data_IF_869308089484
#
_entry.id   IF_869308089484
#
_cell.length_a   1.000
_cell.length_b   1.000
_cell.length_c   1.000
_cell.angle_alpha   90.00
_cell.angle_beta   90.00
_cell.angle_gamma   90.00
#
_symmetry.space_group_name_H-M   'P 1'
#
loop_
_entity.id
_entity.type
_entity.pdbx_description
1 polymer ?
#
# COMPACT_ATOMS: atom_id res chain seq x y z
N UNK A 6 -2.60 -3.92 23.80
CA UNK A 6 -2.17 -2.66 23.16
C UNK A 6 -2.85 -2.50 21.81
N UNK A 7 -3.70 -1.50 21.70
CA UNK A 7 -4.47 -1.26 20.48
C UNK A 7 -3.57 -0.72 19.38
N UNK A 8 -4.17 -0.42 18.23
CA UNK A 8 -3.43 0.10 17.07
C UNK A 8 -2.52 1.26 17.46
N UNK A 9 -3.07 2.26 18.17
CA UNK A 9 -2.31 3.43 18.58
C UNK A 9 -1.19 3.03 19.54
N UNK A 10 -1.48 2.08 20.43
CA UNK A 10 -0.51 1.69 21.45
C UNK A 10 0.58 0.80 20.87
N UNK A 11 0.24 0.04 19.83
CA UNK A 11 1.24 -0.73 19.09
C UNK A 11 2.29 0.21 18.53
N UNK A 12 1.81 1.30 17.95
CA UNK A 12 2.66 2.34 17.42
C UNK A 12 3.41 3.03 18.56
N UNK A 13 2.68 3.39 19.60
CA UNK A 13 3.23 4.02 20.79
C UNK A 13 4.39 3.23 21.38
N UNK A 14 4.25 1.91 21.43
CA UNK A 14 5.29 1.05 21.98
C UNK A 14 6.60 1.19 21.22
N UNK A 15 6.50 1.31 19.90
CA UNK A 15 7.69 1.46 19.06
C UNK A 15 8.21 2.89 19.14
N UNK A 16 7.31 3.86 19.12
CA UNK A 16 7.67 5.26 19.28
C UNK A 16 8.41 5.51 20.59
N UNK A 17 8.24 4.62 21.56
CA UNK A 17 8.98 4.71 22.82
C UNK A 17 10.45 4.40 22.62
N UNK A 18 10.74 3.53 21.66
CA UNK A 18 12.10 3.12 21.39
C UNK A 18 12.79 4.15 20.50
N UNK A 19 11.99 4.75 19.63
CA UNK A 19 12.47 5.78 18.73
C UNK A 19 11.29 6.64 18.29
N UNK A 20 11.51 7.94 18.20
CA UNK A 20 10.45 8.86 17.86
C UNK A 20 9.98 8.66 16.42
N UNK A 21 8.74 9.06 16.09
CA UNK A 21 8.13 8.83 14.77
C UNK A 21 9.07 9.14 13.61
N UNK A 22 9.87 10.19 13.76
CA UNK A 22 10.75 10.65 12.70
C UNK A 22 11.87 9.63 12.41
N UNK A 23 12.20 8.80 13.40
CA UNK A 23 13.29 7.84 13.24
C UNK A 23 12.75 6.46 12.85
N UNK A 24 11.44 6.30 12.88
CA UNK A 24 10.81 5.04 12.53
C UNK A 24 10.77 4.86 11.03
N UNK A 25 11.66 4.01 10.50
CA UNK A 25 11.67 3.74 9.06
C UNK A 25 10.62 2.70 8.70
N UNK A 26 10.36 1.76 9.61
CA UNK A 26 9.34 0.76 9.38
C UNK A 26 8.58 0.42 10.66
N UNK A 27 7.26 0.38 10.53
CA UNK A 27 6.37 0.04 11.63
C UNK A 27 5.13 -0.64 11.08
N UNK A 28 4.88 -1.87 11.52
CA UNK A 28 3.77 -2.65 11.00
C UNK A 28 2.69 -2.86 12.05
N UNK A 29 1.45 -2.60 11.67
CA UNK A 29 0.31 -2.94 12.48
C UNK A 29 -0.28 -4.25 12.00
N UNK A 30 0.26 -5.36 12.49
CA UNK A 30 -0.18 -6.69 12.06
C UNK A 30 -1.24 -7.24 12.99
N UNK A 31 -2.43 -7.47 12.43
CA UNK A 31 -3.55 -8.08 13.16
C UNK A 31 -3.77 -7.38 14.50
N UNK A 32 -3.81 -6.07 14.45
CA UNK A 32 -4.02 -5.27 15.65
C UNK A 32 -5.39 -4.60 15.59
N UNK A 33 -6.17 -4.79 16.64
CA UNK A 33 -7.48 -4.17 16.75
C UNK A 33 -7.34 -2.65 16.82
N UNK A 34 -8.04 -1.97 15.92
CA UNK A 34 -7.95 -0.52 15.81
C UNK A 34 -8.76 0.16 16.90
N UNK A 35 -8.67 1.48 16.96
CA UNK A 35 -9.41 2.25 17.95
C UNK A 35 -10.91 2.12 17.68
N UNK A 36 -11.25 2.27 16.40
CA UNK A 36 -12.62 2.16 15.93
C UNK A 36 -12.64 2.25 14.41
N UNK A 37 -12.26 3.41 13.90
CA UNK A 37 -12.08 3.60 12.48
C UNK A 37 -10.95 4.58 12.23
N UNK A 38 -10.14 4.77 13.25
CA UNK A 38 -9.06 5.74 13.23
C UNK A 38 -7.74 5.07 13.58
N UNK A 39 -6.69 5.39 12.84
CA UNK A 39 -5.37 4.85 13.10
C UNK A 39 -4.75 5.51 14.32
N UNK A 40 -4.91 6.84 14.40
CA UNK A 40 -4.48 7.65 15.55
C UNK A 40 -2.97 7.78 15.65
N UNK A 41 -2.28 6.66 15.63
CA UNK A 41 -0.84 6.65 15.81
C UNK A 41 -0.07 7.17 14.61
N UNK A 42 -0.62 6.98 13.42
CA UNK A 42 0.07 7.39 12.20
C UNK A 42 -0.17 8.87 11.92
N UNK A 43 0.68 9.70 12.46
CA UNK A 43 0.65 11.13 12.20
C UNK A 43 1.70 11.51 11.18
N UNK A 44 1.65 12.73 10.65
CA UNK A 44 2.63 13.17 9.66
C UNK A 44 3.91 13.63 10.35
N UNK A 45 4.18 13.04 11.51
CA UNK A 45 5.42 13.24 12.23
C UNK A 45 6.43 12.18 11.80
N UNK A 46 5.92 11.18 11.08
CA UNK A 46 6.75 10.12 10.53
C UNK A 46 7.53 10.63 9.33
N UNK A 47 8.66 11.25 9.59
CA UNK A 47 9.51 11.82 8.55
C UNK A 47 10.05 10.76 7.60
N UNK A 48 10.67 9.73 8.15
CA UNK A 48 11.40 8.77 7.33
C UNK A 48 10.75 7.38 7.40
N UNK A 49 9.42 7.38 7.38
CA UNK A 49 8.65 6.15 7.37
C UNK A 49 8.55 5.64 5.94
N UNK A 50 9.21 4.53 5.65
CA UNK A 50 9.28 4.01 4.30
C UNK A 50 8.43 2.76 4.13
N UNK A 51 8.59 1.81 5.04
CA UNK A 51 7.87 0.55 4.95
C UNK A 51 6.82 0.45 6.05
N UNK A 52 5.60 0.14 5.66
CA UNK A 52 4.49 0.04 6.59
C UNK A 52 3.47 -0.96 6.10
N UNK A 53 2.99 -1.80 7.01
CA UNK A 53 1.95 -2.74 6.67
C UNK A 53 0.84 -2.68 7.70
N UNK A 54 -0.38 -2.94 7.25
CA UNK A 54 -1.54 -2.98 8.12
C UNK A 54 -2.37 -4.23 7.83
N UNK A 55 -1.75 -5.39 8.04
CA UNK A 55 -2.37 -6.66 7.68
C UNK A 55 -3.52 -7.00 8.63
N UNK A 56 -4.74 -6.95 8.08
CA UNK A 56 -5.94 -7.35 8.81
C UNK A 56 -6.14 -6.50 10.08
N UNK A 57 -6.42 -5.22 9.88
CA UNK A 57 -6.68 -4.33 11.01
C UNK A 57 -8.09 -3.76 10.95
N UNK A 58 -8.84 -4.14 9.92
CA UNK A 58 -10.23 -3.77 9.83
C UNK A 58 -10.46 -2.39 9.21
N UNK A 59 -9.51 -1.92 8.42
CA UNK A 59 -9.66 -0.63 7.76
C UNK A 59 -10.55 -0.75 6.54
N UNK A 60 -11.67 -0.04 6.55
CA UNK A 60 -12.57 -0.04 5.41
C UNK A 60 -12.25 1.13 4.48
N UNK A 61 -11.68 2.17 5.04
CA UNK A 61 -11.31 3.36 4.29
C UNK A 61 -9.98 3.88 4.79
N UNK A 62 -9.12 4.30 3.88
CA UNK A 62 -7.79 4.75 4.26
C UNK A 62 -7.75 6.27 4.41
N UNK A 63 -8.88 6.86 4.77
CA UNK A 63 -8.97 8.29 4.99
C UNK A 63 -8.43 8.65 6.38
N UNK A 64 -7.32 8.03 6.75
CA UNK A 64 -6.65 8.28 8.02
C UNK A 64 -5.15 8.32 7.80
N UNK A 65 -4.76 8.57 6.55
CA UNK A 65 -3.35 8.57 6.19
C UNK A 65 -2.75 9.95 6.33
N UNK A 66 -1.57 10.03 6.94
CA UNK A 66 -0.79 11.26 7.00
C UNK A 66 0.05 11.45 5.74
N UNK A 67 0.49 12.67 5.50
CA UNK A 67 1.30 12.97 4.32
C UNK A 67 2.72 12.50 4.53
N UNK A 68 2.96 11.23 4.23
CA UNK A 68 4.28 10.65 4.37
C UNK A 68 5.05 10.78 3.07
N UNK A 69 5.84 11.84 2.97
CA UNK A 69 6.53 12.19 1.73
C UNK A 69 7.79 11.35 1.50
N UNK A 70 8.11 10.47 2.44
CA UNK A 70 9.28 9.59 2.28
C UNK A 70 8.85 8.12 2.28
N UNK A 71 7.58 7.87 2.00
CA UNK A 71 7.02 6.52 1.97
C UNK A 71 7.56 5.72 0.78
N UNK A 72 7.59 4.40 0.93
CA UNK A 72 8.06 3.53 -0.13
C UNK A 72 7.10 2.36 -0.33
N UNK A 73 6.72 1.72 0.77
CA UNK A 73 5.87 0.53 0.72
C UNK A 73 4.69 0.67 1.67
N UNK A 74 3.48 0.48 1.14
CA UNK A 74 2.28 0.49 1.96
C UNK A 74 1.47 -0.79 1.75
N UNK A 75 1.51 -1.67 2.72
CA UNK A 75 0.70 -2.87 2.68
C UNK A 75 -0.63 -2.63 3.38
N UNK A 76 -1.71 -2.62 2.60
CA UNK A 76 -3.04 -2.45 3.14
C UNK A 76 -3.83 -3.73 2.99
N UNK A 77 -3.10 -4.83 2.85
CA UNK A 77 -3.66 -6.14 2.58
C UNK A 77 -4.58 -6.63 3.70
N UNK A 78 -5.61 -7.37 3.32
CA UNK A 78 -6.57 -7.96 4.25
C UNK A 78 -7.38 -6.90 4.98
N UNK A 79 -7.79 -5.88 4.27
CA UNK A 79 -8.68 -4.87 4.83
C UNK A 79 -9.89 -4.67 3.94
N UNK A 80 -10.90 -4.03 4.50
CA UNK A 80 -12.17 -3.82 3.81
C UNK A 80 -12.09 -2.61 2.89
N UNK A 81 -10.90 -2.37 2.35
CA UNK A 81 -10.68 -1.21 1.48
C UNK A 81 -11.54 -1.37 0.24
N UNK A 82 -12.54 -0.53 0.11
CA UNK A 82 -13.45 -0.60 -1.01
C UNK A 82 -13.42 0.70 -1.81
N UNK A 83 -12.37 1.46 -1.59
CA UNK A 83 -12.23 2.74 -2.23
C UNK A 83 -11.44 3.71 -1.38
N UNK A 84 -11.78 4.99 -1.48
CA UNK A 84 -11.11 6.04 -0.71
C UNK A 84 -9.62 6.12 -1.05
N UNK A 85 -9.29 5.70 -2.27
CA UNK A 85 -7.91 5.69 -2.72
C UNK A 85 -7.48 7.06 -3.19
N UNK A 86 -8.46 7.93 -3.43
CA UNK A 86 -8.21 9.29 -3.92
C UNK A 86 -7.41 10.11 -2.90
N UNK A 87 -7.35 9.63 -1.66
CA UNK A 87 -6.60 10.32 -0.61
C UNK A 87 -5.10 10.08 -0.80
N UNK A 88 -4.75 9.01 -1.51
CA UNK A 88 -3.35 8.63 -1.71
C UNK A 88 -2.62 9.67 -2.53
N UNK A 89 -3.35 10.37 -3.40
CA UNK A 89 -2.77 11.40 -4.25
C UNK A 89 -2.12 12.50 -3.42
N UNK A 90 -2.63 12.68 -2.21
CA UNK A 90 -2.12 13.69 -1.29
C UNK A 90 -1.07 13.10 -0.34
N UNK A 91 -1.41 11.98 0.28
CA UNK A 91 -0.61 11.43 1.37
C UNK A 91 0.53 10.57 0.86
N UNK A 92 0.43 10.13 -0.39
CA UNK A 92 1.39 9.18 -0.93
C UNK A 92 1.89 9.57 -2.33
N UNK A 93 2.30 10.83 -2.56
CA UNK A 93 2.76 11.27 -3.88
C UNK A 93 4.21 10.88 -4.14
N UNK A 94 4.60 9.74 -3.57
CA UNK A 94 5.97 9.27 -3.63
C UNK A 94 6.05 7.76 -3.41
N UNK A 95 4.88 7.13 -3.34
CA UNK A 95 4.79 5.70 -3.05
C UNK A 95 4.90 4.92 -4.36
N UNK A 96 5.67 3.83 -4.37
CA UNK A 96 5.80 3.02 -5.57
C UNK A 96 5.25 1.62 -5.36
N UNK A 97 5.00 1.27 -4.11
CA UNK A 97 4.62 -0.09 -3.78
C UNK A 97 3.38 -0.10 -2.91
N UNK A 98 2.30 -0.68 -3.44
CA UNK A 98 1.04 -0.75 -2.72
C UNK A 98 0.46 -2.15 -2.80
N UNK A 99 0.17 -2.73 -1.65
CA UNK A 99 -0.43 -4.06 -1.59
C UNK A 99 -1.94 -3.97 -1.35
N UNK A 100 -2.70 -4.55 -2.26
CA UNK A 100 -4.16 -4.57 -2.15
C UNK A 100 -4.65 -6.01 -2.05
N UNK A 101 -3.81 -6.84 -1.46
CA UNK A 101 -4.08 -8.26 -1.34
C UNK A 101 -5.27 -8.53 -0.44
N UNK A 102 -6.36 -9.00 -1.04
CA UNK A 102 -7.55 -9.32 -0.27
C UNK A 102 -8.42 -8.11 -0.01
N UNK A 103 -8.14 -7.03 -0.71
CA UNK A 103 -8.90 -5.81 -0.56
C UNK A 103 -10.04 -5.77 -1.57
N UNK A 104 -11.10 -5.04 -1.24
CA UNK A 104 -12.32 -5.05 -2.03
C UNK A 104 -12.22 -4.11 -3.22
N UNK A 105 -11.09 -4.14 -3.89
CA UNK A 105 -10.90 -3.42 -5.13
C UNK A 105 -11.37 -4.31 -6.26
N UNK A 106 -12.63 -4.18 -6.63
CA UNK A 106 -13.26 -5.13 -7.53
C UNK A 106 -13.33 -4.62 -8.96
N UNK A 107 -13.13 -3.32 -9.14
CA UNK A 107 -13.28 -2.73 -10.47
C UNK A 107 -12.09 -1.83 -10.79
N UNK A 108 -11.88 -1.60 -12.08
CA UNK A 108 -10.78 -0.78 -12.56
C UNK A 108 -11.04 0.69 -12.27
N UNK A 109 -12.30 1.02 -12.00
CA UNK A 109 -12.67 2.38 -11.64
C UNK A 109 -12.05 2.76 -10.30
N UNK A 110 -11.88 1.76 -9.44
CA UNK A 110 -11.36 1.98 -8.11
C UNK A 110 -9.86 2.29 -8.14
N UNK A 111 -9.17 1.76 -9.14
CA UNK A 111 -7.72 1.94 -9.25
C UNK A 111 -7.39 3.19 -10.07
N UNK A 112 -8.41 3.88 -10.56
CA UNK A 112 -8.18 5.07 -11.38
C UNK A 112 -7.45 6.17 -10.59
N UNK A 113 -7.87 6.49 -9.34
CA UNK A 113 -7.15 7.47 -8.51
C UNK A 113 -5.65 7.18 -8.39
N UNK A 114 -5.25 5.94 -8.63
CA UNK A 114 -3.86 5.54 -8.50
C UNK A 114 -2.99 6.08 -9.64
N UNK A 115 -3.59 6.33 -10.81
CA UNK A 115 -2.86 6.92 -11.94
C UNK A 115 -2.27 8.28 -11.56
N UNK A 116 -2.82 8.92 -10.53
CA UNK A 116 -2.32 10.21 -10.06
C UNK A 116 -0.98 10.04 -9.36
N UNK A 117 -0.72 8.82 -8.87
CA UNK A 117 0.56 8.51 -8.28
C UNK A 117 1.50 7.97 -9.35
N UNK A 118 2.32 8.86 -9.88
CA UNK A 118 3.20 8.54 -10.99
C UNK A 118 4.44 7.78 -10.53
N UNK A 119 4.54 7.55 -9.23
CA UNK A 119 5.70 6.86 -8.68
C UNK A 119 5.45 5.37 -8.55
N UNK A 120 4.18 4.95 -8.61
CA UNK A 120 3.83 3.54 -8.43
C UNK A 120 4.59 2.64 -9.41
N UNK A 121 5.22 1.60 -8.88
CA UNK A 121 6.01 0.69 -9.71
C UNK A 121 5.53 -0.75 -9.56
N UNK A 122 4.96 -1.07 -8.41
CA UNK A 122 4.54 -2.44 -8.16
C UNK A 122 3.22 -2.49 -7.40
N UNK A 123 2.31 -3.30 -7.91
CA UNK A 123 1.03 -3.53 -7.26
C UNK A 123 0.84 -5.01 -6.96
N UNK A 124 0.35 -5.31 -5.77
CA UNK A 124 0.07 -6.69 -5.37
C UNK A 124 -1.43 -6.91 -5.31
N UNK A 125 -1.95 -7.77 -6.17
CA UNK A 125 -3.38 -7.99 -6.25
C UNK A 125 -3.73 -9.43 -5.85
N UNK A 126 -2.90 -10.02 -5.00
CA UNK A 126 -3.12 -11.38 -4.56
C UNK A 126 -4.41 -11.47 -3.74
N UNK A 127 -5.34 -12.29 -4.22
CA UNK A 127 -6.64 -12.47 -3.56
C UNK A 127 -7.45 -11.16 -3.58
N UNK A 128 -7.04 -10.24 -4.44
CA UNK A 128 -7.75 -8.98 -4.59
C UNK A 128 -9.00 -9.21 -5.44
N UNK A 129 -9.99 -8.35 -5.28
CA UNK A 129 -11.29 -8.55 -5.92
C UNK A 129 -11.23 -8.38 -7.44
N UNK A 130 -10.13 -7.83 -7.95
CA UNK A 130 -9.94 -7.70 -9.40
C UNK A 130 -9.60 -9.04 -10.05
N UNK A 131 -9.45 -10.08 -9.24
CA UNK A 131 -9.18 -11.41 -9.78
C UNK A 131 -10.40 -11.94 -10.55
N UNK A 132 -11.55 -11.35 -10.28
CA UNK A 132 -12.79 -11.73 -10.93
C UNK A 132 -12.92 -11.04 -12.27
N UNK A 133 -11.88 -10.33 -12.66
CA UNK A 133 -11.83 -9.65 -13.95
C UNK A 133 -10.94 -10.43 -14.90
N UNK A 134 -11.32 -10.45 -16.17
CA UNK A 134 -10.53 -11.14 -17.18
C UNK A 134 -9.41 -10.24 -17.68
N UNK A 135 -8.21 -10.80 -17.76
CA UNK A 135 -7.02 -10.06 -18.16
C UNK A 135 -6.83 -8.84 -17.25
N UNK A 136 -6.86 -9.07 -15.94
CA UNK A 136 -6.81 -7.99 -14.97
C UNK A 136 -5.48 -7.23 -15.05
N UNK A 137 -4.39 -7.95 -15.27
CA UNK A 137 -3.08 -7.32 -15.35
C UNK A 137 -3.01 -6.40 -16.57
N UNK A 138 -3.41 -6.93 -17.71
CA UNK A 138 -3.35 -6.21 -18.97
C UNK A 138 -4.18 -4.94 -18.90
N UNK A 139 -5.33 -5.01 -18.23
CA UNK A 139 -6.22 -3.86 -18.12
C UNK A 139 -5.68 -2.81 -17.14
N UNK A 140 -4.91 -3.25 -16.16
CA UNK A 140 -4.30 -2.32 -15.21
C UNK A 140 -3.25 -1.47 -15.89
N UNK A 141 -2.43 -2.10 -16.74
CA UNK A 141 -1.37 -1.39 -17.45
C UNK A 141 -1.95 -0.39 -18.45
N UNK A 142 -3.22 -0.55 -18.81
CA UNK A 142 -3.89 0.37 -19.71
C UNK A 142 -4.10 1.72 -19.02
N UNK A 143 -4.49 1.66 -17.76
CA UNK A 143 -4.82 2.86 -17.01
C UNK A 143 -3.61 3.38 -16.23
N UNK A 144 -3.08 2.54 -15.34
CA UNK A 144 -1.89 2.88 -14.58
C UNK A 144 -0.63 2.59 -15.39
N UNK A 145 0.02 3.63 -15.92
CA UNK A 145 1.17 3.49 -16.80
C UNK A 145 2.51 3.59 -16.08
N UNK A 146 2.47 3.66 -14.76
CA UNK A 146 3.69 3.79 -13.97
C UNK A 146 4.18 2.42 -13.51
N UNK A 147 3.26 1.61 -13.01
CA UNK A 147 3.61 0.30 -12.48
C UNK A 147 4.28 -0.57 -13.54
N UNK A 148 5.38 -1.17 -13.15
CA UNK A 148 6.11 -2.06 -14.04
C UNK A 148 5.89 -3.50 -13.64
N UNK A 149 5.47 -3.69 -12.38
CA UNK A 149 5.35 -5.02 -11.82
C UNK A 149 3.96 -5.21 -11.22
N UNK A 150 3.36 -6.34 -11.52
CA UNK A 150 2.04 -6.65 -11.01
C UNK A 150 1.99 -8.14 -10.65
N UNK A 151 1.73 -8.43 -9.38
CA UNK A 151 1.69 -9.81 -8.87
C UNK A 151 3.04 -10.51 -9.06
N UNK A 152 4.11 -9.73 -9.01
CA UNK A 152 5.45 -10.31 -9.11
C UNK A 152 6.00 -10.31 -10.51
N UNK A 153 5.12 -10.26 -11.50
CA UNK A 153 5.54 -10.31 -12.90
C UNK A 153 5.50 -8.92 -13.52
N UNK A 154 6.47 -8.62 -14.36
CA UNK A 154 6.57 -7.31 -14.99
C UNK A 154 5.79 -7.29 -16.31
N UNK A 155 6.01 -6.26 -17.11
CA UNK A 155 5.32 -6.14 -18.39
C UNK A 155 5.79 -7.20 -19.39
N UNK A 156 7.03 -7.68 -19.20
CA UNK A 156 7.57 -8.74 -20.05
C UNK A 156 7.13 -10.11 -19.55
N UNK A 157 6.30 -10.12 -18.50
CA UNK A 157 5.79 -11.36 -17.91
C UNK A 157 6.89 -12.10 -17.16
N UNK A 158 7.93 -11.37 -16.80
CA UNK A 158 9.04 -11.94 -16.05
C UNK A 158 8.86 -11.67 -14.58
N UNK A 159 9.23 -12.63 -13.75
CA UNK A 159 9.20 -12.44 -12.32
C UNK A 159 10.36 -11.52 -11.93
N UNK A 160 10.04 -10.47 -11.17
CA UNK A 160 11.00 -9.40 -10.82
C UNK A 160 12.34 -9.96 -10.38
N UNK A 161 13.38 -9.78 -11.22
CA UNK A 161 14.72 -10.28 -10.94
C UNK A 161 15.38 -9.53 -9.78
N UNK A 162 15.92 -10.28 -8.84
CA UNK A 162 16.52 -9.69 -7.65
C UNK A 162 18.03 -9.57 -7.80
N UNK A 163 18.56 -10.24 -8.82
CA UNK A 163 20.00 -10.26 -9.04
C UNK A 163 20.33 -10.19 -10.52
N UNK A 164 19.63 -10.98 -11.31
CA UNK A 164 19.88 -11.08 -12.75
C UNK A 164 19.05 -10.06 -13.53
N UNK A 165 19.26 -8.80 -13.22
CA UNK A 165 18.53 -7.73 -13.89
C UNK A 165 19.52 -6.65 -14.36
N UNK A 166 20.72 -7.10 -14.69
CA UNK A 166 21.81 -6.19 -15.02
C UNK A 166 21.79 -5.81 -16.50
N UNK A 167 20.60 -5.51 -17.00
CA UNK A 167 20.45 -5.15 -18.40
C UNK A 167 20.34 -6.35 -19.30
N UNK A 168 20.35 -7.53 -18.69
CA UNK A 168 20.23 -8.79 -19.43
C UNK A 168 19.09 -9.62 -18.89
N UNK A 169 18.84 -10.75 -19.53
CA UNK A 169 17.77 -11.63 -19.13
C UNK A 169 18.31 -13.02 -18.79
#
# INVERSE_FOLDING_TARGET
GPLGSMEMDKRIYLELRNRTPSDVKELVLDNCKSIEGKIEGLTDEFEELEFLSTINVGLTSISNLPKLNKLKKLELSENRISGDLEVLAEKCPNLKHLNLSGNKIKDLSTIEPLKKLENLKSLDLFNCEVTNLNAYRENVFKLLPQVMYLDGYDRDNKEAPDSDVEGYV
#
